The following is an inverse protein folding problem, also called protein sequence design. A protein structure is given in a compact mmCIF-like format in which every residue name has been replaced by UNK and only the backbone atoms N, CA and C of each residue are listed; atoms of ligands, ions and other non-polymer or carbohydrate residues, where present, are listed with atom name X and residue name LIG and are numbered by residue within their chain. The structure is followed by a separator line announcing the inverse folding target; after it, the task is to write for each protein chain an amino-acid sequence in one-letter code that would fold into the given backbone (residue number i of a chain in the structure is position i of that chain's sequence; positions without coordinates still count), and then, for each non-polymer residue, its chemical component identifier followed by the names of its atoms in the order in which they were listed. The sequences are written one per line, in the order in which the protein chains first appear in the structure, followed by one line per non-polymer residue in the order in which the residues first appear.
data_IF_753093620550
#
_entry.id   IF_753093620550
#
_cell.length_a   1.000
_cell.length_b   1.000
_cell.length_c   1.000
_cell.angle_alpha   90.00
_cell.angle_beta   90.00
_cell.angle_gamma   90.00
#
_symmetry.space_group_name_H-M   'P 1'
#
loop_
_entity.id
_entity.type
_entity.pdbx_description
1 polymer ?
#
# COMPACT_ATOMS: atom_id res chain seq x y z
N UNK A 1 39.90 46.87 31.26
CA UNK A 1 39.92 46.00 29.80
C UNK A 1 39.07 44.59 30.29
N UNK A 2 39.28 44.50 31.60
CA UNK A 2 38.17 43.24 31.78
C UNK A 2 36.51 43.19 32.12
N UNK A 3 36.41 44.80 32.20
CA UNK A 3 34.99 45.32 32.23
C UNK A 3 34.02 45.03 31.14
N UNK A 4 34.78 45.32 30.19
CA UNK A 4 33.77 45.02 28.76
C UNK A 4 33.98 43.64 28.29
N UNK A 5 34.32 43.23 28.83
CA UNK A 5 34.37 41.61 28.86
C UNK A 5 33.33 40.82 29.91
N UNK A 6 32.95 41.28 30.80
CA UNK A 6 31.84 41.02 31.56
C UNK A 6 30.48 41.63 31.60
N UNK A 7 30.19 42.80 30.54
CA UNK A 7 29.36 43.03 29.92
C UNK A 7 28.75 42.39 28.94
N UNK A 8 29.92 41.95 27.98
CA UNK A 8 29.03 41.55 26.46
C UNK A 8 29.09 40.05 26.78
N UNK A 9 29.66 39.14 27.93
CA UNK A 9 28.91 37.61 28.53
C UNK A 9 27.39 37.90 29.11
N UNK A 10 27.07 39.22 29.95
CA UNK A 10 25.76 39.28 30.03
C UNK A 10 24.82 40.00 29.25
N UNK A 11 25.31 40.61 28.32
CA UNK A 11 24.04 40.45 27.18
C UNK A 11 23.79 39.37 26.15
N UNK A 12 24.93 37.79 26.01
CA UNK A 12 25.06 36.78 25.52
C UNK A 12 24.23 36.04 26.41
N UNK A 13 24.00 35.94 27.40
CA UNK A 13 23.12 35.13 28.41
C UNK A 13 21.62 35.72 28.70
N UNK A 14 21.63 36.94 28.54
CA UNK A 14 20.66 37.36 28.60
C UNK A 14 19.25 36.69 27.10
N UNK A 15 20.13 37.04 25.66
CA UNK A 15 19.68 36.82 25.06
C UNK A 15 19.40 35.01 24.54
N UNK A 16 20.33 34.41 25.66
CA UNK A 16 20.18 32.86 25.20
C UNK A 16 19.20 32.86 25.99
N UNK A 17 18.64 33.35 27.40
CA UNK A 17 17.64 32.97 28.14
C UNK A 17 16.40 33.21 27.48
N UNK A 18 16.40 34.18 26.83
CA UNK A 18 15.11 34.93 25.69
C UNK A 18 14.79 33.86 24.76
N UNK A 19 15.62 33.65 24.12
CA UNK A 19 15.52 32.39 22.75
C UNK A 19 14.90 31.12 23.35
N UNK A 20 15.11 30.69 24.57
CA UNK A 20 14.91 29.24 25.60
C UNK A 20 13.38 29.74 25.88
N UNK A 21 13.34 30.65 26.54
CA UNK A 21 11.89 31.22 26.79
C UNK A 21 11.13 31.21 25.77
N UNK A 22 10.87 31.49 24.84
CA UNK A 22 10.28 31.62 23.68
C UNK A 22 10.02 30.70 23.02
N UNK A 23 10.96 29.49 22.83
CA UNK A 23 11.22 28.12 22.32
C UNK A 23 10.06 27.57 23.37
N UNK A 24 10.25 27.68 24.67
CA UNK A 24 9.75 26.77 25.88
C UNK A 24 7.88 27.40 25.08
N UNK A 25 7.72 28.65 25.24
CA UNK A 25 6.40 29.18 25.11
C UNK A 25 5.49 28.59 24.12
N UNK A 26 6.73 28.69 22.64
CA UNK A 26 5.67 28.04 21.73
C UNK A 26 5.66 26.78 21.71
N UNK A 27 6.82 25.82 22.53
CA UNK A 27 6.60 24.38 22.44
C UNK A 27 5.08 24.10 23.55
N UNK A 28 4.73 24.85 24.58
CA UNK A 28 3.64 24.63 24.97
C UNK A 28 2.43 25.33 24.80
N UNK A 29 2.28 26.32 23.54
CA UNK A 29 1.49 26.50 22.71
C UNK A 29 1.16 25.45 21.69
N UNK A 30 2.17 25.04 21.41
CA UNK A 30 1.56 23.49 19.97
C UNK A 30 1.22 22.90 20.87
N UNK A 31 1.52 22.10 22.54
CA UNK A 31 1.53 20.86 22.93
C UNK A 31 -0.33 21.44 23.47
N UNK A 32 0.01 22.30 23.77
CA UNK A 32 -2.22 23.54 24.29
C UNK A 32 -2.74 22.75 22.98
N UNK A 33 -2.23 23.41 21.59
CA UNK A 33 -3.27 23.36 20.58
C UNK A 33 -3.23 21.81 19.99
N UNK A 34 -2.48 20.99 20.00
CA UNK A 34 -2.43 19.31 19.85
C UNK A 34 -3.90 19.12 20.73
N UNK A 35 -3.68 18.72 21.96
CA UNK A 35 -4.68 18.58 22.97
C UNK A 35 -5.89 18.97 22.89
N UNK A 36 -5.96 20.56 22.74
CA UNK A 36 -7.21 20.85 22.53
C UNK A 36 -8.06 20.35 20.81
N UNK A 37 -7.32 20.20 19.89
CA UNK A 37 -7.61 19.78 18.30
C UNK A 37 -7.82 18.88 18.89
N UNK A 38 -7.12 17.32 19.50
CA UNK A 38 -7.51 16.27 19.17
C UNK A 38 -8.83 16.02 20.35
N UNK A 39 -9.25 17.35 21.36
CA UNK A 39 -10.47 16.84 21.91
C UNK A 39 -11.49 17.19 21.53
N UNK A 40 -11.36 18.03 20.70
CA UNK A 40 -12.68 19.35 19.69
C UNK A 40 -12.69 17.88 19.03
N UNK A 41 -11.61 17.17 17.74
CA UNK A 41 -12.19 16.46 16.84
C UNK A 41 -12.91 14.91 17.57
N UNK A 42 -12.59 14.56 18.89
CA UNK A 42 -13.13 13.85 19.51
C UNK A 42 -14.39 13.62 19.78
N UNK A 43 -15.06 14.75 19.87
CA UNK A 43 -15.95 15.09 20.18
C UNK A 43 -17.46 15.42 19.17
N UNK A 44 -17.03 16.31 18.27
CA UNK A 44 -17.45 16.24 16.99
C UNK A 44 -17.62 15.31 15.67
N UNK A 45 -16.68 14.19 15.96
CA UNK A 45 -16.38 13.21 15.10
C UNK A 45 -17.16 11.66 15.26
N UNK A 46 -18.23 10.95 14.58
CA UNK A 46 -18.76 10.10 14.52
C UNK A 46 -17.35 9.07 14.79
N UNK A 47 -17.84 7.89 15.76
CA UNK A 47 -16.79 6.98 15.72
C UNK A 47 -15.81 6.05 14.29
N UNK A 48 -16.78 6.44 13.56
CA UNK A 48 -15.85 5.72 12.19
C UNK A 48 -14.88 6.77 11.48
N UNK A 49 -15.16 7.91 12.10
CA UNK A 49 -14.34 9.25 11.34
C UNK A 49 -13.24 9.50 12.14
N UNK A 50 -12.63 8.76 13.52
CA UNK A 50 -11.60 8.68 13.78
C UNK A 50 -10.39 7.66 13.53
N UNK A 51 -11.04 6.98 13.06
CA UNK A 51 -10.23 5.90 12.26
C UNK A 51 -9.64 6.32 10.63
N UNK A 52 -10.11 7.52 10.39
CA UNK A 52 -10.51 8.43 9.05
C UNK A 52 -9.44 9.15 9.21
N UNK A 53 -9.39 10.20 10.60
CA UNK A 53 -8.39 11.41 11.14
C UNK A 53 -7.00 10.69 11.78
N UNK A 54 -6.87 9.64 12.37
CA UNK A 54 -5.74 8.70 12.91
C UNK A 54 -5.35 8.28 11.72
N UNK A 55 -6.09 7.84 10.39
CA UNK A 55 -5.53 7.37 9.31
C UNK A 55 -4.73 8.06 8.17
N UNK A 56 -5.52 8.96 8.26
CA UNK A 56 -4.85 10.15 7.01
C UNK A 56 -3.21 10.39 7.33
N UNK A 57 -2.62 11.33 8.33
CA UNK A 57 -1.12 11.08 8.80
C UNK A 57 -0.66 9.67 7.87
N UNK A 58 -0.45 8.82 8.29
CA UNK A 58 -0.20 7.28 7.66
C UNK A 58 -0.32 7.14 6.23
N UNK A 59 -1.44 7.55 5.77
CA UNK A 59 -1.78 7.54 4.67
C UNK A 59 -1.07 8.67 3.67
N UNK A 60 -1.25 10.16 4.35
CA UNK A 60 0.06 10.72 3.74
C UNK A 60 1.69 10.58 3.79
N UNK A 61 1.54 9.69 4.62
CA UNK A 61 3.29 9.32 4.94
C UNK A 61 3.34 7.82 4.07
N UNK A 62 2.39 7.28 3.99
CA UNK A 62 2.44 6.15 3.33
C UNK A 62 2.52 6.27 1.93
N UNK A 63 2.01 7.46 1.63
CA UNK A 63 1.92 7.91 -0.16
C UNK A 63 3.16 9.05 -0.34
N UNK A 64 3.73 9.45 0.39
CA UNK A 64 4.72 9.92 0.24
C UNK A 64 6.18 8.58 0.39
N UNK A 65 5.96 7.89 0.86
CA UNK A 65 6.89 6.54 1.26
C UNK A 65 7.03 5.54 -0.38
N UNK A 66 5.68 5.51 -0.51
CA UNK A 66 5.75 4.79 -1.89
C UNK A 66 6.02 5.43 -3.60
N UNK A 67 6.07 7.06 -3.16
CA UNK A 67 6.04 8.31 -4.38
C UNK A 67 8.04 8.08 -4.46
N UNK A 68 8.30 8.33 -3.34
CA UNK A 68 9.58 8.02 -2.97
C UNK A 68 10.43 6.61 -3.94
N UNK A 69 10.22 5.31 -2.81
CA UNK A 69 10.16 4.36 -3.26
C UNK A 69 9.40 3.65 -3.75
N UNK A 70 9.11 3.40 -5.11
CA UNK A 70 8.05 2.86 -5.52
C UNK A 70 7.73 1.34 -5.71
N UNK A 71 9.07 0.64 -5.60
CA UNK A 71 8.94 -1.24 -5.01
C UNK A 71 8.25 -1.36 -3.95
N UNK A 72 8.34 -0.28 -3.02
CA UNK A 72 8.07 -0.75 -1.42
C UNK A 72 6.30 -0.48 -1.93
N UNK A 73 5.68 -0.09 -2.96
CA UNK A 73 4.08 -0.12 -2.42
C UNK A 73 3.84 -2.06 -2.93
N UNK A 74 4.63 -2.42 -3.66
CA UNK A 74 4.44 -3.61 -4.41
C UNK A 74 4.37 -4.64 -2.76
N UNK A 75 5.44 -4.36 -1.79
CA UNK A 75 5.42 -4.74 -0.67
C UNK A 75 4.40 -5.18 0.16
N UNK A 76 3.91 -3.79 0.27
CA UNK A 76 2.63 -3.28 0.90
C UNK A 76 1.35 -3.63 0.37
N UNK A 77 1.70 -4.06 -1.41
CA UNK A 77 0.42 -4.45 -1.37
C UNK A 77 0.43 -6.28 -1.42
N UNK A 78 1.50 -7.57 -0.83
CA UNK A 78 1.45 -8.32 -0.42
C UNK A 78 1.10 -8.31 1.02
N UNK A 79 1.57 -7.70 1.73
CA UNK A 79 1.16 -7.96 2.66
C UNK A 79 -0.49 -7.35 2.90
N UNK A 80 -0.73 -6.41 2.65
CA UNK A 80 -2.05 -5.97 2.63
C UNK A 80 -3.61 -6.89 2.24
N UNK A 81 -2.64 -7.25 1.10
CA UNK A 81 -3.75 -8.69 0.75
C UNK A 81 -3.61 -9.87 1.61
N UNK A 82 -2.69 -10.28 2.24
CA UNK A 82 -2.95 -11.41 3.56
C UNK A 82 -3.49 -10.75 4.95
N UNK A 83 -3.71 -9.36 5.28
CA UNK A 83 -4.27 -8.93 6.39
C UNK A 83 -5.91 -8.75 5.85
N UNK A 84 -6.47 -8.66 6.66
CA UNK A 84 -7.93 -8.77 6.66
C UNK A 84 -8.07 -7.00 6.39
N UNK A 85 -7.58 -6.73 5.74
CA UNK A 85 -7.78 -5.18 5.03
C UNK A 85 -9.56 -4.98 4.73
N UNK A 86 -10.02 -4.17 5.40
CA UNK A 86 -11.26 -3.40 5.09
C UNK A 86 -11.31 -3.18 3.57
N UNK A 87 -12.31 -3.83 2.91
CA UNK A 87 -12.93 -3.93 1.82
C UNK A 87 -13.27 -2.28 1.67
N UNK A 88 -13.12 -2.08 0.17
CA UNK A 88 -13.20 -0.04 -0.26
C UNK A 88 -14.98 -1.03 -0.86
N UNK A 89 -16.11 -0.20 -0.81
CA UNK A 89 -17.45 -0.48 -1.61
C UNK A 89 -16.38 -0.60 -3.40
N UNK A 90 -16.99 -1.89 -3.64
CA UNK A 90 -16.37 -2.19 -5.35
C UNK A 90 -15.64 -2.55 -5.47
N UNK A 91 -14.44 -2.45 -4.80
CA UNK A 91 -12.88 -2.89 -5.26
C UNK A 91 -12.09 -2.96 -3.76
N UNK A 92 -11.32 -4.26 -3.69
CA UNK A 92 -10.66 -4.85 -2.98
C UNK A 92 -9.29 -3.67 -2.64
N UNK A 93 -9.00 -3.75 -1.01
CA UNK A 93 -7.78 -3.00 -0.63
C UNK A 93 -6.96 -3.04 -1.44
N UNK A 94 -6.14 -4.41 -1.79
CA UNK A 94 -5.28 -5.09 -2.97
C UNK A 94 -5.05 -4.49 -4.52
N UNK A 95 -5.70 -4.39 -5.14
CA UNK A 95 -6.86 -4.15 -6.21
C UNK A 95 -6.84 -2.56 -6.46
N UNK A 96 -6.77 -1.77 -5.35
CA UNK A 96 -6.77 -0.28 -5.45
C UNK A 96 -5.79 -0.05 -5.30
N UNK A 97 -5.15 -0.74 -4.07
CA UNK A 97 -3.40 -0.14 -4.36
C UNK A 97 -2.95 -0.34 -5.55
N UNK A 98 -3.09 -1.42 -6.19
CA UNK A 98 -2.37 -2.05 -7.51
C UNK A 98 -2.82 -0.95 -8.99
N UNK A 99 -3.91 -0.80 -8.58
CA UNK A 99 -4.71 0.44 -10.04
C UNK A 99 -3.79 1.72 -9.75
N UNK A 100 -3.71 2.23 -8.37
CA UNK A 100 -3.07 3.42 -8.05
C UNK A 100 -1.77 3.65 -7.96
N UNK A 101 -1.11 2.49 -7.84
CA UNK A 101 0.32 2.40 -8.06
C UNK A 101 0.28 2.20 -10.02
N UNK A 102 -0.09 1.50 -10.32
CA UNK A 102 -0.36 1.78 -12.00
C UNK A 102 -0.49 2.93 -12.59
N UNK A 103 -1.37 3.45 -12.02
CA UNK A 103 -1.57 5.31 -12.53
C UNK A 103 -0.51 6.26 -11.94
N UNK A 104 0.02 5.87 -11.29
CA UNK A 104 1.27 6.57 -10.24
C UNK A 104 2.32 6.57 -11.59
N UNK A 105 2.66 5.32 -11.66
CA UNK A 105 3.97 4.76 -12.43
C UNK A 105 3.48 5.17 -14.09
N UNK A 106 2.06 5.48 -14.65
CA UNK A 106 2.03 5.60 -15.34
C UNK A 106 1.92 7.22 -16.09
N UNK A 107 1.63 8.46 -14.65
CA UNK A 107 1.40 9.82 -14.71
C UNK A 107 3.64 9.95 -14.57
N UNK A 108 3.98 9.19 -13.70
CA UNK A 108 5.54 9.63 -13.68
C UNK A 108 6.10 9.16 -15.19
N UNK A 109 6.04 8.65 -15.49
CA UNK A 109 6.41 7.94 -17.37
C UNK A 109 6.09 9.24 -17.69
N UNK A 110 4.51 9.43 -18.02
CA UNK A 110 4.60 10.88 -18.78
C UNK A 110 4.91 12.03 -18.75
N UNK A 111 5.34 12.52 -17.00
CA UNK A 111 5.62 13.56 -16.45
C UNK A 111 6.97 13.77 -16.60
N UNK A 112 7.82 13.14 -15.69
CA UNK A 112 8.86 12.79 -15.48
C UNK A 112 9.74 12.53 -16.37
N UNK A 113 9.74 11.47 -16.96
CA UNK A 113 10.43 10.52 -18.39
C UNK A 113 10.41 10.88 -19.70
N UNK A 114 9.33 11.29 -19.59
CA UNK A 114 8.60 11.85 -21.14
C UNK A 114 8.93 11.08 -22.43
N UNK A 115 9.64 9.42 -21.60
CA UNK A 115 9.89 8.65 -23.14
C UNK A 115 8.67 7.24 -22.34
N UNK A 116 8.07 6.49 -23.35
CA UNK A 116 7.33 5.18 -23.29
C UNK A 116 8.27 4.39 -23.18
N UNK A 117 9.22 4.00 -22.11
CA UNK A 117 10.07 2.70 -21.76
C UNK A 117 9.76 1.63 -21.48
N UNK A 118 9.15 0.93 -22.14
CA UNK A 118 8.31 -0.69 -22.07
C UNK A 118 10.10 -1.32 -21.77
N UNK A 119 10.22 -2.64 -20.77
CA UNK A 119 11.36 -3.17 -21.02
C UNK A 119 10.72 -4.35 -21.53
N UNK A 120 11.53 -4.20 -22.91
CA UNK A 120 11.11 -5.52 -23.92
C UNK A 120 11.62 -6.59 -23.34
N UNK A 121 10.74 -7.92 -22.99
CA UNK A 121 10.88 -8.83 -22.73
C UNK A 121 10.49 -10.09 -23.10
N UNK A 122 10.28 -11.44 -23.36
CA UNK A 122 9.62 -12.68 -23.57
C UNK A 122 8.20 -12.47 -22.85
N UNK A 123 8.62 -11.93 -21.63
CA UNK A 123 7.14 -12.15 -20.72
C UNK A 123 6.43 -10.99 -20.88
N UNK A 124 6.83 -10.29 -21.51
CA UNK A 124 6.01 -8.76 -21.06
C UNK A 124 5.14 -9.60 -22.66
N UNK A 125 6.05 -9.43 -23.61
CA UNK A 125 5.13 -10.08 -25.00
C UNK A 125 3.98 -10.95 -24.44
N UNK A 126 4.55 -11.90 -23.64
CA UNK A 126 2.99 -13.02 -23.31
C UNK A 126 2.61 -12.41 -22.61
N UNK A 127 2.47 -11.66 -21.97
CA UNK A 127 1.51 -11.11 -20.96
C UNK A 127 0.93 -10.23 -21.97
N UNK A 128 1.14 -9.33 -22.71
CA UNK A 128 0.46 -8.70 -23.87
C UNK A 128 -1.01 -9.40 -24.31
N UNK A 129 0.07 -10.43 -25.17
CA UNK A 129 -0.87 -11.32 -26.02
C UNK A 129 -2.21 -12.05 -25.30
N UNK A 130 -1.98 -12.67 -23.97
CA UNK A 130 -2.54 -12.97 -22.87
C UNK A 130 -3.96 -12.17 -22.89
N UNK A 131 -3.17 -11.00 -22.50
CA UNK A 131 -4.14 -9.70 -22.24
C UNK A 131 -5.05 -9.14 -23.34
N UNK A 132 -4.99 -9.40 -24.52
CA UNK A 132 -5.53 -9.06 -26.16
C UNK A 132 -6.40 -10.84 -25.71
N UNK A 133 -5.94 -11.65 -25.95
CA UNK A 133 -6.53 -12.80 -26.49
C UNK A 133 -7.91 -12.78 -24.92
N UNK A 134 -7.77 -12.36 -23.68
CA UNK A 134 -8.56 -12.26 -23.00
C UNK A 134 -9.86 -11.23 -23.23
N UNK A 135 -9.55 -9.95 -23.12
CA UNK A 135 -10.03 -8.97 -23.59
C UNK A 135 -11.07 -9.24 -25.15
N UNK A 136 -10.40 -9.93 -26.01
CA UNK A 136 -11.35 -10.74 -27.25
C UNK A 136 -12.09 -11.89 -26.64
N UNK A 137 -11.96 -12.93 -26.23
CA UNK A 137 -12.37 -13.70 -25.29
C UNK A 137 -13.80 -13.35 -24.84
N UNK A 138 -13.65 -11.96 -23.82
CA UNK A 138 -14.55 -11.26 -23.50
C UNK A 138 -15.58 -10.96 -24.06
N UNK A 139 -15.21 -10.42 -25.62
CA UNK A 139 -15.97 -10.06 -26.63
C UNK A 139 -16.84 -10.83 -27.40
N UNK A 140 -16.24 -11.78 -27.22
CA UNK A 140 -16.53 -12.78 -28.31
C UNK A 140 -17.94 -13.94 -27.51
N UNK A 141 -17.48 -13.88 -26.32
CA UNK A 141 -18.39 -14.60 -25.34
C UNK A 141 -19.92 -13.75 -25.20
N UNK A 142 -19.40 -11.90 -25.52
CA UNK A 142 -21.17 -11.45 -25.30
C UNK A 142 -22.01 -11.85 -26.48
N UNK A 143 -21.60 -12.11 -27.89
CA UNK A 143 -22.60 -12.25 -28.70
C UNK A 143 -23.63 -13.62 -28.65
N UNK A 144 -24.70 -13.33 -29.13
CA UNK A 144 -25.94 -13.80 -28.67
C UNK A 144 -25.86 -14.99 -29.76
N UNK A 145 -25.25 -15.70 -30.05
CA UNK A 145 -25.01 -16.96 -31.23
C UNK A 145 -24.73 -18.40 -30.27
N UNK A 146 -23.91 -17.76 -28.89
CA UNK A 146 -23.94 -18.83 -27.78
C UNK A 146 -24.85 -19.29 -26.99
N UNK A 147 -24.88 -20.77 -27.28
CA UNK A 147 -26.44 -21.37 -26.34
C UNK A 147 -26.04 -21.41 -25.47
N UNK A 148 -25.60 -20.91 -24.44
CA UNK A 148 -25.70 -21.15 -22.84
C UNK A 148 -25.80 -19.24 -22.51
N UNK A 149 -26.78 -19.66 -21.45
CA UNK A 149 -26.82 -17.95 -20.92
C UNK A 149 -25.24 -17.42 -20.41
N UNK A 150 -25.20 -16.43 -20.38
CA UNK A 150 -24.14 -16.16 -19.48
C UNK A 150 -23.92 -16.01 -18.53
N UNK A 151 -22.89 -16.03 -17.22
CA UNK A 151 -23.07 -15.23 -16.05
C UNK A 151 -23.45 -13.91 -16.07
N UNK A 152 -23.77 -13.35 -14.82
CA UNK A 152 -24.60 -11.68 -14.51
C UNK A 152 -23.20 -11.31 -15.33
N UNK A 153 -23.92 -9.97 -15.70
CA UNK A 153 -22.25 -8.90 -16.37
C UNK A 153 -21.49 -8.20 -15.56
N UNK A 154 -21.97 -8.17 -14.58
CA UNK A 154 -20.87 -7.72 -13.25
C UNK A 154 -19.93 -8.75 -12.89
N UNK A 155 -20.01 -10.23 -12.71
CA UNK A 155 -19.18 -11.17 -12.74
C UNK A 155 -18.42 -11.36 -13.48
N UNK A 156 -19.28 -11.10 -15.07
CA UNK A 156 -17.85 -11.50 -16.24
C UNK A 156 -16.79 -9.94 -16.41
N UNK A 157 -17.14 -9.04 -16.36
CA UNK A 157 -16.47 -8.26 -16.03
C UNK A 157 -15.30 -7.56 -14.88
N UNK A 158 -15.95 -8.63 -13.64
CA UNK A 158 -15.07 -8.71 -12.43
C UNK A 158 -13.54 -9.93 -13.11
N UNK A 159 -14.56 -10.82 -13.35
CA UNK A 159 -13.59 -12.02 -13.95
C UNK A 159 -12.65 -11.12 -14.94
N UNK A 160 -12.84 -10.37 -15.81
CA UNK A 160 -11.96 -9.87 -17.05
C UNK A 160 -10.73 -9.00 -16.14
N UNK A 161 -11.60 -8.03 -15.35
CA UNK A 161 -10.54 -6.93 -14.43
C UNK A 161 -9.71 -7.79 -13.62
N UNK A 162 -9.79 -9.06 -12.57
CA UNK A 162 -8.72 -9.99 -12.77
C UNK A 162 -7.53 -9.95 -13.32
N UNK A 163 -7.50 -10.31 -14.58
CA UNK A 163 -6.61 -10.85 -15.46
C UNK A 163 -6.04 -9.61 -16.34
N UNK A 164 -6.60 -8.36 -16.41
CA UNK A 164 -6.21 -6.77 -16.71
C UNK A 164 -5.31 -6.19 -15.26
N UNK A 165 -5.88 -6.14 -13.99
CA UNK A 165 -4.98 -6.01 -12.81
C UNK A 165 -3.81 -7.13 -13.00
N UNK A 166 -3.90 -7.94 -13.18
CA UNK A 166 -2.94 -9.10 -13.23
C UNK A 166 -1.57 -8.75 -14.08
N UNK A 167 -1.83 -8.11 -15.57
CA UNK A 167 -1.32 -7.74 -16.16
C UNK A 167 -0.69 -5.88 -15.49
N UNK A 168 -1.57 -5.18 -15.15
CA UNK A 168 -1.09 -4.14 -14.25
C UNK A 168 0.19 -4.79 -13.39
N UNK A 169 0.25 -5.74 -12.83
CA UNK A 169 0.98 -5.89 -11.46
C UNK A 169 2.45 -6.78 -12.45
N UNK A 170 2.08 -7.35 -13.62
CA UNK A 170 3.79 -7.92 -14.54
C UNK A 170 4.20 -6.90 -14.77
N UNK A 171 3.46 -5.53 -15.46
CA UNK A 171 4.27 -4.40 -15.95
C UNK A 171 4.84 -4.32 -14.21
N UNK A 172 4.11 -3.41 -13.72
CA UNK A 172 4.86 -2.57 -12.32
C UNK A 172 6.15 -3.48 -12.12
N UNK A 173 5.89 -4.92 -11.50
CA UNK A 173 7.08 -5.51 -11.16
C UNK A 173 8.42 -5.26 -12.14
N UNK A 174 8.05 -5.65 -13.55
CA UNK A 174 9.17 -5.66 -14.61
C UNK A 174 9.95 -4.29 -14.39
N UNK A 175 9.06 -2.88 -14.15
CA UNK A 175 9.79 -1.81 -14.38
C UNK A 175 10.32 -1.55 -12.86
N UNK A 176 10.04 -1.73 -12.00
CA UNK A 176 9.83 -1.46 -10.41
C UNK A 176 11.27 -1.83 -10.03
N UNK A 177 11.40 -3.60 -10.29
CA UNK A 177 11.89 -4.20 -9.19
C UNK A 177 13.25 -4.54 -10.69
N UNK A 178 14.12 -3.89 -10.48
CA UNK A 178 15.58 -4.18 -11.15
C UNK A 178 16.26 -4.98 -10.77
N UNK A 179 15.81 -5.11 -9.11
CA UNK A 179 17.25 -5.12 -7.80
C UNK A 179 16.76 -6.66 -7.43
N UNK A 180 17.59 -7.76 -7.55
CA UNK A 180 17.21 -8.96 -6.32
C UNK A 180 17.15 -8.59 -5.07
N UNK A 181 17.32 -7.50 -4.48
CA UNK A 181 17.16 -7.61 -3.38
C UNK A 181 15.53 -6.78 -3.15
N UNK A 182 15.17 -6.55 -4.43
CA UNK A 182 13.44 -5.90 -3.78
C UNK A 182 12.96 -7.21 -4.15
N UNK A 183 13.25 -8.13 -4.85
CA UNK A 183 12.41 -9.34 -4.78
C UNK A 183 12.66 -9.94 -3.88
N UNK A 184 13.56 -10.05 -3.00
CA UNK A 184 13.83 -10.78 -1.97
C UNK A 184 12.84 -10.04 -0.55
N UNK A 185 12.77 -8.53 -0.58
CA UNK A 185 12.07 -7.26 0.32
C UNK A 185 10.54 -8.09 -0.04
N UNK A 186 9.90 -8.87 -1.43
CA UNK A 186 8.87 -8.79 -1.89
C UNK A 186 8.28 -10.57 -1.25
N UNK A 187 9.37 -11.07 -0.93
CA UNK A 187 9.19 -12.64 -0.62
C UNK A 187 9.47 -12.75 0.75
N UNK A 188 10.22 -12.42 1.66
CA UNK A 188 10.14 -12.63 2.57
C UNK A 188 9.02 -12.08 3.75
N UNK A 189 8.74 -11.06 3.39
CA UNK A 189 7.35 -11.14 4.18
C UNK A 189 6.15 -12.20 4.00
N UNK A 190 6.12 -12.42 2.51
CA UNK A 190 4.96 -13.26 2.15
C UNK A 190 5.67 -14.48 2.94
N UNK A 191 6.58 -15.13 2.64
CA UNK A 191 7.20 -16.25 3.34
C UNK A 191 6.87 -15.79 5.41
N UNK A 192 6.99 -15.13 6.12
CA UNK A 192 7.52 -14.83 6.99
C UNK A 192 5.62 -14.74 7.84
N UNK A 193 4.73 -14.15 7.03
CA UNK A 193 3.39 -14.22 7.18
C UNK A 193 2.91 -15.41 6.98
N UNK A 194 2.68 -15.98 6.40
CA UNK A 194 2.40 -17.77 5.72
C UNK A 194 2.85 -18.57 6.46
N UNK A 195 4.37 -18.59 7.29
CA UNK A 195 4.40 -19.26 8.46
C UNK A 195 4.00 -19.05 9.57
N UNK A 196 4.09 -17.66 9.90
CA UNK A 196 3.01 -17.60 11.62
C UNK A 196 1.88 -17.68 11.17
N UNK A 197 1.44 -17.86 9.92
CA UNK A 197 -0.05 -18.57 9.79
C UNK A 197 -0.23 -20.25 9.87
N UNK A 198 1.05 -20.70 9.42
CA UNK A 198 0.93 -22.28 9.46
C UNK A 198 1.37 -22.76 11.25
N UNK A 199 1.75 -21.53 11.81
CA UNK A 199 1.91 -21.54 13.00
C UNK A 199 1.00 -21.46 14.01
N UNK A 200 0.26 -20.69 13.84
CA UNK A 200 -1.03 -20.19 14.25
C UNK A 200 -2.20 -21.22 13.87
N UNK A 201 -2.23 -21.96 12.90
CA UNK A 201 -3.48 -22.40 12.59
C UNK A 201 -3.22 -24.08 13.43
N UNK A 202 -2.42 -24.44 14.02
CA UNK A 202 -1.84 -25.69 14.76
C UNK A 202 -2.67 -25.44 16.36
N UNK A 203 -1.86 -24.05 16.65
CA UNK A 203 -1.94 -24.09 18.09
C UNK A 203 -3.51 -23.68 18.53
N UNK A 204 -3.93 -24.17 19.82
CA UNK A 204 -5.53 -24.22 20.08
C UNK A 204 -5.29 -22.84 20.45
N UNK A 205 -6.70 -22.21 19.91
CA UNK A 205 -7.31 -20.77 19.85
C UNK A 205 -6.51 -19.96 18.75
N UNK A 206 -5.64 -20.22 17.91
CA UNK A 206 -4.64 -19.78 17.32
C UNK A 206 -5.92 -19.01 15.99
N UNK A 207 -6.81 -20.07 15.59
CA UNK A 207 -8.03 -19.75 14.49
C UNK A 207 -8.99 -18.82 14.91
N UNK A 208 -8.81 -18.11 16.00
CA UNK A 208 -9.34 -16.01 16.33
C UNK A 208 -8.45 -15.52 15.84
N UNK A 209 -7.00 -15.54 16.56
CA UNK A 209 -6.18 -14.37 16.17
C UNK A 209 -6.31 -14.54 14.00
N UNK A 210 -6.09 -15.57 13.55
CA UNK A 210 -6.25 -15.96 11.98
C UNK A 210 -7.23 -14.96 11.75
N UNK A 211 -8.96 -15.73 12.33
CA UNK A 211 -9.43 -14.86 11.52
C UNK A 211 -9.47 -13.05 11.77
N UNK A 212 -8.96 -12.85 12.63
CA UNK A 212 -8.66 -11.29 12.84
C UNK A 212 -7.88 -10.52 12.10
N UNK A 213 -6.70 -11.14 11.71
CA UNK A 213 -5.83 -10.71 11.55
C UNK A 213 -5.10 -11.01 9.92
N UNK A 214 -6.10 -12.02 9.32
CA UNK A 214 -5.80 -12.51 7.84
C UNK A 214 -6.72 -12.73 7.49
N UNK A 215 -7.35 -12.37 5.59
CA UNK A 215 -7.97 -12.35 4.73
C UNK A 215 -8.24 -13.54 4.77
N UNK A 216 -9.79 -14.45 5.33
CA UNK A 216 -9.87 -15.79 4.90
C UNK A 216 -10.21 -15.93 3.49
N UNK A 217 -9.95 -14.89 2.75
CA UNK A 217 -9.85 -14.94 0.78
C UNK A 217 -8.73 -15.06 0.53
N UNK A 218 -7.75 -14.27 1.35
CA UNK A 218 -6.29 -14.84 0.64
C UNK A 218 -5.88 -15.98 1.25
N UNK A 219 -6.10 -16.74 2.64
CA UNK A 219 -5.43 -17.78 2.88
C UNK A 219 -5.83 -19.31 2.80
N UNK A 220 -7.59 -19.33 2.42
CA UNK A 220 -8.27 -20.47 2.46
C UNK A 220 -8.27 -20.61 0.97
N UNK A 221 -7.46 -20.17 -0.19
CA UNK A 221 -7.12 -20.40 -1.46
C UNK A 221 -6.01 -21.63 -1.66
N UNK A 222 -6.41 -22.83 -2.22
CA UNK A 222 -5.04 -23.57 -2.53
C UNK A 222 -4.19 -22.80 -3.48
N UNK A 223 -4.03 -21.15 -3.58
CA UNK A 223 -3.20 -20.74 -4.33
C UNK A 223 -2.09 -20.18 -3.24
N UNK A 224 -2.85 -19.87 -2.08
CA UNK A 224 -1.49 -19.04 -1.16
C UNK A 224 -0.55 -20.37 -0.61
N UNK A 225 -1.64 -21.92 -0.29
CA UNK A 225 -0.42 -22.67 0.12
C UNK A 225 0.70 -23.32 -0.44
N UNK A 226 0.01 -23.59 -2.56
CA UNK A 226 1.42 -23.63 -3.27
C UNK A 226 2.14 -22.92 -3.70
N UNK A 227 1.71 -21.09 -3.40
CA UNK A 227 2.87 -20.46 -3.15
C UNK A 227 3.92 -20.04 -2.06
N UNK A 228 3.07 -20.78 -0.72
CA UNK A 228 3.56 -20.66 0.15
C UNK A 228 4.89 -22.00 0.36
N UNK A 229 4.93 -23.37 -0.54
CA UNK A 229 5.17 -24.21 -0.80
C UNK A 229 6.32 -24.23 -2.04
N UNK A 230 6.12 -23.56 -2.87
CA UNK A 230 7.15 -23.28 -3.92
C UNK A 230 7.87 -22.14 -3.45
N UNK A 231 7.42 -21.10 -3.20
CA UNK A 231 8.32 -20.12 -2.24
C UNK A 231 9.88 -20.51 -1.51
N UNK A 232 9.28 -21.48 -0.76
CA UNK A 232 9.91 -22.41 0.27
C UNK A 232 10.95 -23.10 -0.48
N UNK A 233 10.79 -23.85 -1.04
CA UNK A 233 11.36 -24.74 -2.17
C UNK A 233 12.91 -23.87 -2.79
#
# INVERSE_FOLDING_TARGET
MESGLYAYRRLEQSVIEQEALKRRWLQLLVIFGVIVVSASLSIVLPSKAHIIVIGLPFAIIGLFVVLKWPPLGLVVLIIGNLLNATAIPFIDLPAAVLLGLTVLWFFRMLTLEKEIKFVSGPSITAVLFFTITTILSFAVGQFPWFPVSGAPMETQIGGLFIFLASFCAFILVAQQVRDIRWLKWMVFPFIVMAGIFGILAVVPGGRKIIRSIYSVRATGGSLFWLWSVAVAA
#
